data_IF_217914596982
#
_entry.id   IF_217914596982
#
_cell.length_a   1.000
_cell.length_b   1.000
_cell.length_c   1.000
_cell.angle_alpha   90.00
_cell.angle_beta   90.00
_cell.angle_gamma   90.00
#
_symmetry.space_group_name_H-M   'P 1'
#
loop_
_entity.id
_entity.type
_entity.pdbx_description
1 polymer ?
#
# COMPACT_ATOMS: atom_id res chain seq x y z
N UNK A 1 17.99 -12.86 12.34
CA UNK A 1 19.71 -12.18 12.22
C UNK A 1 20.55 -11.81 13.34
N UNK A 2 21.84 -12.25 13.72
CA UNK A 2 22.34 -11.38 15.08
C UNK A 2 22.80 -10.27 14.95
N UNK A 3 22.67 -9.34 15.90
CA UNK A 3 22.96 -8.12 16.35
C UNK A 3 24.31 -7.70 15.53
N UNK A 4 25.27 -8.88 15.38
CA UNK A 4 26.32 -8.71 14.62
C UNK A 4 26.33 -8.30 12.95
N UNK A 5 25.02 -9.21 12.66
CA UNK A 5 24.80 -8.93 11.12
C UNK A 5 24.36 -7.69 11.25
N UNK A 6 23.43 -6.93 11.82
CA UNK A 6 22.82 -5.95 11.75
C UNK A 6 24.06 -4.50 11.76
N UNK A 7 24.70 -4.58 12.21
CA UNK A 7 25.63 -3.88 12.79
C UNK A 7 26.54 -3.80 11.20
N UNK A 8 27.30 -4.49 10.81
CA UNK A 8 27.97 -4.69 9.44
C UNK A 8 27.33 -4.20 8.54
N UNK A 9 25.91 -4.70 8.39
CA UNK A 9 24.95 -3.89 7.43
C UNK A 9 24.70 -2.58 7.30
N UNK A 10 24.41 -2.08 8.65
CA UNK A 10 24.19 -0.71 8.60
C UNK A 10 25.53 0.21 8.45
N UNK A 11 26.79 -0.34 8.85
CA UNK A 11 27.97 0.12 8.61
C UNK A 11 28.66 -0.14 6.93
N UNK A 12 28.12 -1.26 6.38
CA UNK A 12 28.13 -0.87 4.93
C UNK A 12 27.48 -0.32 4.07
N UNK A 13 26.11 -0.15 4.18
CA UNK A 13 24.97 1.18 3.80
C UNK A 13 25.33 2.86 4.07
N UNK A 14 25.91 2.90 5.45
CA UNK A 14 26.72 4.15 5.33
C UNK A 14 27.55 4.31 4.52
N UNK A 15 28.79 3.59 4.53
CA UNK A 15 30.33 3.59 3.63
C UNK A 15 29.42 4.12 2.24
N UNK A 16 28.50 3.06 1.33
CA UNK A 16 28.09 3.08 0.63
C UNK A 16 27.45 4.46 0.55
N UNK A 17 26.84 5.16 1.22
CA UNK A 17 26.19 6.46 1.33
C UNK A 17 27.23 8.12 0.94
N UNK A 18 28.71 7.46 1.98
CA UNK A 18 29.37 8.80 2.18
C UNK A 18 30.00 8.44 0.26
N UNK A 19 30.65 7.36 0.30
CA UNK A 19 30.71 7.06 -1.70
C UNK A 19 30.25 7.48 -2.62
N UNK A 20 28.72 7.46 -2.74
CA UNK A 20 27.84 8.14 -3.91
C UNK A 20 27.87 9.17 -3.91
N UNK A 21 28.38 9.19 -5.38
CA UNK A 21 27.93 10.28 -6.57
C UNK A 21 26.89 10.89 -7.10
N UNK A 22 26.23 9.85 -7.58
CA UNK A 22 24.99 10.16 -8.49
C UNK A 22 23.77 10.45 -7.08
N UNK A 23 22.54 10.73 -7.62
CA UNK A 23 21.48 10.90 -6.50
C UNK A 23 20.70 9.49 -6.51
N UNK A 24 20.04 9.02 -7.13
CA UNK A 24 20.09 7.38 -6.99
C UNK A 24 20.52 6.59 -6.40
N UNK A 25 21.84 6.08 -5.92
CA UNK A 25 22.88 5.32 -5.29
C UNK A 25 22.30 5.98 -3.49
N UNK A 26 22.41 7.23 -3.77
CA UNK A 26 22.52 7.89 -1.94
C UNK A 26 21.28 7.63 -1.79
N UNK A 27 19.60 7.83 -2.80
CA UNK A 27 18.68 7.67 -1.89
C UNK A 27 18.07 5.76 -1.75
N UNK A 28 18.91 4.67 -2.46
CA UNK A 28 18.83 4.17 -2.18
C UNK A 28 19.59 3.71 -0.98
N UNK A 29 20.74 3.99 -0.83
CA UNK A 29 21.32 3.66 0.63
C UNK A 29 21.18 4.64 1.76
N UNK A 30 20.07 5.44 1.15
CA UNK A 30 19.36 6.35 2.98
C UNK A 30 18.15 5.02 2.80
N UNK A 31 17.36 4.74 1.62
CA UNK A 31 16.36 3.45 1.95
C UNK A 31 17.10 2.60 2.69
N UNK A 32 18.38 2.09 2.15
CA UNK A 32 18.27 0.77 3.21
C UNK A 32 18.40 1.33 4.94
N UNK A 33 19.48 2.48 5.21
CA UNK A 33 19.92 2.45 6.14
C UNK A 33 18.56 2.76 7.26
N UNK A 34 17.58 3.63 7.15
CA UNK A 34 15.88 3.52 7.29
C UNK A 34 15.73 1.93 7.57
N UNK A 35 15.16 1.44 6.87
CA UNK A 35 15.12 0.08 6.69
C UNK A 35 15.52 -0.91 8.02
N UNK A 36 17.38 -0.61 7.66
CA UNK A 36 18.00 -1.11 8.79
C UNK A 36 17.76 -0.78 10.14
N UNK A 37 17.53 0.50 10.38
CA UNK A 37 16.97 0.99 11.63
C UNK A 37 16.34 0.93 12.18
N UNK A 38 14.95 0.55 11.20
CA UNK A 38 13.81 0.07 11.93
C UNK A 38 13.85 -1.83 12.51
N UNK A 39 14.67 -1.86 11.66
CA UNK A 39 14.83 -3.42 11.92
C UNK A 39 15.49 -3.87 13.21
N UNK A 40 16.75 -2.88 13.84
CA UNK A 40 17.45 -2.53 14.76
C UNK A 40 16.96 -2.24 16.11
N UNK A 41 15.62 -1.94 15.90
CA UNK A 41 14.41 -1.51 16.87
C UNK A 41 14.88 0.43 17.37
N UNK A 42 15.76 1.02 15.95
CA UNK A 42 15.71 2.46 16.18
C UNK A 42 14.49 3.21 15.43
N UNK A 43 13.38 2.29 15.27
CA UNK A 43 11.82 2.03 14.65
C UNK A 43 11.38 3.84 14.41
N UNK A 44 11.54 4.42 15.32
CA UNK A 44 10.58 5.76 15.04
C UNK A 44 11.71 6.83 13.97
N UNK A 45 12.97 7.15 14.61
CA UNK A 45 14.28 6.77 13.48
C UNK A 45 14.61 6.70 12.81
N UNK A 46 14.19 5.62 12.15
CA UNK A 46 14.01 5.09 10.80
C UNK A 46 13.17 5.34 9.55
N UNK A 47 11.26 5.20 10.76
CA UNK A 47 10.43 5.85 9.87
C UNK A 47 10.90 7.33 9.16
N UNK A 48 11.12 8.49 10.88
CA UNK A 48 11.18 9.86 10.21
C UNK A 48 12.10 9.89 9.36
N UNK A 49 13.31 9.05 8.89
CA UNK A 49 14.24 9.17 7.66
C UNK A 49 13.62 8.43 6.38
N UNK A 50 13.09 7.91 6.42
CA UNK A 50 12.03 7.11 5.23
C UNK A 50 10.82 8.16 4.59
N UNK A 51 10.34 8.93 5.27
CA UNK A 51 9.52 10.01 5.36
C UNK A 51 9.89 10.98 4.58
N UNK A 52 11.52 11.82 5.51
CA UNK A 52 12.04 12.75 4.95
C UNK A 52 12.35 12.29 3.27
N UNK A 53 12.79 10.77 3.25
CA UNK A 53 13.15 10.71 1.98
C UNK A 53 11.88 10.59 0.76
N UNK A 54 10.88 10.06 1.31
CA UNK A 54 9.54 10.06 0.45
C UNK A 54 9.80 11.19 -0.12
N UNK A 55 9.42 12.43 0.96
CA UNK A 55 9.14 13.55 0.29
C UNK A 55 10.43 14.03 -0.72
N UNK A 56 11.71 14.27 -0.17
CA UNK A 56 12.48 14.42 -1.50
C UNK A 56 12.59 13.41 -2.78
N UNK A 57 11.93 12.48 -2.36
CA UNK A 57 12.00 11.79 -4.06
C UNK A 57 11.47 12.43 -4.64
N UNK A 58 10.13 12.97 -4.51
CA UNK A 58 8.86 13.58 -5.23
C UNK A 58 9.75 14.74 -5.83
N UNK A 59 10.21 15.77 -4.65
CA UNK A 59 10.77 17.29 -4.85
C UNK A 59 12.11 16.98 -6.12
N UNK A 60 12.83 16.07 -6.46
CA UNK A 60 14.08 15.61 -6.76
C UNK A 60 13.52 14.17 -8.16
N UNK A 61 12.11 14.34 -8.66
CA UNK A 61 11.70 13.46 -9.19
C UNK A 61 12.13 13.66 -11.04
N UNK A 62 12.29 14.60 -11.10
CA UNK A 62 12.90 15.24 -12.33
C UNK A 62 14.26 14.93 -12.67
N UNK A 63 15.04 15.03 -11.88
CA UNK A 63 16.47 14.89 -11.27
C UNK A 63 17.16 13.21 -11.16
N UNK A 64 16.22 12.45 -11.01
CA UNK A 64 16.67 11.33 -10.52
C UNK A 64 15.62 10.15 -11.68
N UNK A 65 14.97 10.59 -12.70
CA UNK A 65 14.19 10.24 -13.75
C UNK A 65 14.02 8.54 -13.64
N UNK A 66 14.46 8.09 -14.64
CA UNK A 66 13.84 6.79 -14.27
C UNK A 66 13.94 5.73 -13.08
N UNK A 67 14.53 6.37 -12.20
CA UNK A 67 15.27 5.55 -10.73
C UNK A 67 14.04 6.21 -9.97
N UNK A 68 13.11 7.22 -9.99
CA UNK A 68 12.14 7.93 -8.99
C UNK A 68 10.90 6.58 -9.14
N UNK A 69 10.40 6.29 -10.25
CA UNK A 69 9.21 4.56 -9.82
C UNK A 69 9.80 3.92 -8.96
N UNK A 70 11.11 3.01 -9.34
CA UNK A 70 11.12 1.80 -7.88
C UNK A 70 11.50 2.83 -6.49
N UNK A 71 12.07 3.84 -6.78
CA UNK A 71 12.56 4.19 -5.49
C UNK A 71 11.21 4.96 -4.80
N UNK A 72 10.55 5.45 -5.08
CA UNK A 72 9.08 6.36 -4.79
C UNK A 72 8.45 5.26 -4.74
N UNK A 73 8.18 4.08 -5.52
CA UNK A 73 7.24 3.39 -4.93
C UNK A 73 7.53 2.00 -3.85
N UNK A 74 8.99 1.82 -3.52
CA UNK A 74 9.63 0.96 -2.89
C UNK A 74 9.51 1.37 -1.12
N UNK A 75 9.79 2.98 -1.25
CA UNK A 75 9.47 3.37 0.13
C UNK A 75 8.09 3.72 0.56
N UNK A 76 7.39 4.20 -0.15
CA UNK A 76 5.97 4.17 0.04
C UNK A 76 5.47 3.11 0.18
N UNK A 77 5.50 2.29 -0.43
CA UNK A 77 5.00 0.74 -0.03
C UNK A 77 6.17 0.09 1.49
N UNK A 78 6.88 0.25 1.43
CA UNK A 78 7.63 -0.33 2.97
C UNK A 78 6.57 0.89 3.93
N UNK A 79 6.48 1.90 4.01
CA UNK A 79 6.00 2.98 4.97
C UNK A 79 4.30 2.41 5.19
N UNK A 80 3.67 2.01 3.99
CA UNK A 80 2.90 1.67 4.16
C UNK A 80 2.49 0.28 4.82
N UNK A 81 3.15 -0.64 4.69
CA UNK A 81 3.55 -1.86 5.56
C UNK A 81 3.68 -1.40 6.94
N UNK A 82 4.39 -0.67 6.96
CA UNK A 82 4.66 -0.34 8.35
C UNK A 82 3.26 -0.27 9.00
N UNK A 83 3.01 1.00 8.73
CA UNK A 83 1.86 1.74 9.26
C UNK A 83 0.54 0.76 9.48
N UNK A 84 0.50 -0.17 8.39
CA UNK A 84 -0.37 -1.55 8.12
C UNK A 84 -0.19 -2.47 9.36
N UNK A 85 1.10 -2.82 9.72
CA UNK A 85 1.37 -3.33 11.20
C UNK A 85 0.83 -2.83 12.19
N UNK A 86 0.46 -1.66 12.25
CA UNK A 86 0.29 -0.47 13.48
C UNK A 86 -1.44 -0.88 13.50
N UNK A 87 -1.92 -0.85 12.36
CA UNK A 87 -3.49 -1.06 12.01
C UNK A 87 -3.91 -2.13 12.57
N UNK A 88 -2.96 -3.48 12.21
CA UNK A 88 -3.56 -4.69 12.16
C UNK A 88 -3.64 -5.37 14.08
N UNK A 89 -2.80 -4.39 15.01
CA UNK A 89 -2.29 -4.30 15.79
C UNK A 89 -3.41 -3.69 16.71
N UNK A 90 -4.31 -3.11 16.42
CA UNK A 90 -5.61 -2.72 17.01
C UNK A 90 -6.90 -3.79 16.54
N UNK A 91 -6.92 -4.24 17.91
CA UNK A 91 -8.56 -5.28 17.69
C UNK A 91 -9.38 -4.49 17.86
N UNK A 92 -10.32 -5.10 17.29
CA UNK A 92 -11.77 -4.10 17.24
C UNK A 92 -12.79 -5.16 17.69
N UNK A 93 -12.86 -5.52 19.39
CA UNK A 93 -14.26 -6.01 19.74
C UNK A 93 -15.32 -5.70 19.90
N UNK A 94 -16.81 -5.91 19.75
CA UNK A 94 -18.10 -5.55 19.06
C UNK A 94 -18.60 -5.93 20.78
N UNK A 95 -18.09 -6.42 21.83
CA UNK A 95 -18.52 -6.35 23.16
C UNK A 95 -17.88 -5.03 24.25
N UNK A 96 -16.76 -4.69 23.57
CA UNK A 96 -15.97 -3.43 24.31
C UNK A 96 -17.03 -2.18 23.97
N UNK A 97 -16.92 -1.72 25.42
CA UNK A 97 -17.85 -0.34 25.31
C UNK A 97 -17.32 0.89 25.01
N UNK A 98 -15.79 1.15 24.66
CA UNK A 98 -15.11 1.96 23.44
C UNK A 98 -14.93 1.39 22.39
N UNK A 99 -15.83 0.37 22.05
CA UNK A 99 -15.36 0.10 20.86
C UNK A 99 -15.40 1.28 19.65
N UNK A 100 -16.50 2.06 19.57
CA UNK A 100 -16.54 3.65 18.50
C UNK A 100 -15.22 4.27 18.48
N UNK A 101 -14.50 4.65 19.85
CA UNK A 101 -13.49 4.91 20.39
C UNK A 101 -11.76 4.27 19.55
N UNK A 102 -12.04 2.97 19.45
CA UNK A 102 -11.43 1.94 18.35
C UNK A 102 -11.74 2.21 17.46
N UNK A 103 -12.76 2.50 16.72
CA UNK A 103 -12.58 2.15 15.75
C UNK A 103 -11.97 3.79 15.12
N UNK A 104 -12.67 4.64 15.98
CA UNK A 104 -12.32 6.09 15.15
C UNK A 104 -10.58 6.23 15.53
N UNK A 105 -9.83 5.59 16.28
CA UNK A 105 -8.66 5.87 16.28
C UNK A 105 -7.61 4.53 15.10
N UNK A 106 -8.33 3.69 14.98
CA UNK A 106 -7.89 2.72 13.90
C UNK A 106 -7.95 3.81 12.38
N UNK A 107 -9.27 3.96 12.40
CA UNK A 107 -9.61 5.19 10.72
C UNK A 107 -8.69 5.84 10.82
N UNK A 108 -8.03 6.77 12.11
CA UNK A 108 -7.19 7.77 11.27
C UNK A 108 -5.76 7.03 10.95
N UNK A 109 -5.13 6.22 11.33
CA UNK A 109 -3.96 5.25 11.08
C UNK A 109 -4.73 4.36 9.63
N UNK A 110 -5.85 4.21 9.19
CA UNK A 110 -6.15 3.70 7.69
C UNK A 110 -6.15 4.40 7.12
N UNK A 111 -6.49 6.19 7.25
CA UNK A 111 -5.85 6.95 6.16
C UNK A 111 -4.53 7.22 5.86
N UNK A 112 -3.45 7.09 7.01
CA UNK A 112 -2.25 6.96 6.31
C UNK A 112 -1.92 5.60 6.00
N UNK A 113 -1.82 4.65 6.32
CA UNK A 113 -2.01 3.73 5.63
C UNK A 113 -2.31 3.64 3.52
N UNK A 114 -3.32 4.11 3.67
CA UNK A 114 -4.38 4.21 2.13
C UNK A 114 -3.14 5.17 1.44
N UNK A 115 -3.40 6.47 1.90
CA UNK A 115 -2.22 7.35 1.72
C UNK A 115 -0.79 7.20 1.00
N UNK A 116 -0.08 6.07 1.52
CA UNK A 116 1.32 5.47 1.73
C UNK A 116 0.82 4.57 0.28
N UNK A 117 0.18 3.67 0.46
CA UNK A 117 -0.27 2.53 -1.23
C UNK A 117 -0.56 3.01 -2.37
N UNK A 118 -1.31 4.70 -2.36
CA UNK A 118 -1.56 5.59 -3.41
C UNK A 118 -0.41 6.44 -3.90
N UNK A 119 0.10 6.23 -2.73
CA UNK A 119 1.37 7.02 -3.30
C UNK A 119 2.84 5.88 -3.79
N UNK A 120 2.64 4.94 -3.73
CA UNK A 120 3.17 3.96 -4.23
C UNK A 120 2.76 3.45 -5.53
N UNK A 121 1.36 3.04 -5.72
CA UNK A 121 0.56 3.06 -6.77
C UNK A 121 0.94 4.06 -7.96
N UNK A 122 0.75 5.22 -7.49
CA UNK A 122 0.94 6.35 -8.28
C UNK A 122 2.48 6.57 -8.87
N UNK A 123 3.80 6.01 -8.08
CA UNK A 123 5.10 6.18 -8.32
C UNK A 123 5.12 5.96 -10.15
N UNK A 124 4.23 4.97 -10.21
CA UNK A 124 4.13 3.75 -11.91
C UNK A 124 4.99 3.04 -12.17
N UNK A 125 5.73 2.86 -11.12
CA UNK A 125 6.50 1.19 -10.28
C UNK A 125 6.12 -0.27 -11.02
N UNK A 126 6.24 -0.94 -11.77
CA UNK A 126 5.40 -1.97 -12.24
C UNK A 126 5.31 -3.42 -10.90
N UNK A 127 6.09 -3.28 -10.32
CA UNK A 127 5.99 -3.72 -9.12
C UNK A 127 5.31 -3.48 -8.03
N UNK A 128 5.57 -2.74 -7.38
CA UNK A 128 5.20 -1.62 -6.35
C UNK A 128 3.60 -1.68 -6.44
N UNK A 129 3.49 -0.69 -7.25
CA UNK A 129 2.13 -0.31 -7.84
C UNK A 129 1.11 -1.40 -8.03
N UNK A 130 0.92 -2.17 -8.86
CA UNK A 130 -0.27 -3.67 -8.45
C UNK A 130 0.00 -3.87 -7.04
N UNK A 131 0.99 -4.27 -6.15
CA UNK A 131 1.22 -5.06 -5.14
C UNK A 131 0.38 -3.76 -3.74
N UNK A 132 0.85 -2.27 -3.98
CA UNK A 132 0.23 -1.09 -3.71
C UNK A 132 -1.41 -1.14 -3.85
N UNK A 133 -1.97 -1.35 -5.06
CA UNK A 133 -3.61 -1.26 -4.78
C UNK A 133 -4.13 -2.73 -4.32
N UNK A 134 -3.34 -3.75 -4.41
CA UNK A 134 -4.08 -5.01 -3.64
C UNK A 134 -3.86 -4.80 -2.31
N UNK A 135 -2.91 -4.39 -1.92
CA UNK A 135 -2.80 -4.15 -0.60
C UNK A 135 -3.69 -3.06 -0.35
N UNK A 136 -3.64 -1.89 -0.62
CA UNK A 136 -4.86 -1.08 -0.27
C UNK A 136 -6.17 -1.39 -0.10
N UNK A 137 -6.81 -2.13 -0.85
CA UNK A 137 -8.11 -3.07 -0.76
C UNK A 137 -7.94 -3.56 -0.19
N UNK A 138 -7.27 -4.58 0.34
CA UNK A 138 -7.25 -5.51 1.64
C UNK A 138 -7.25 -4.64 2.86
N UNK A 139 -6.76 -3.64 2.63
CA UNK A 139 -6.80 -3.08 4.08
C UNK A 139 -8.22 -2.06 3.95
N UNK A 140 -8.81 -1.38 3.13
CA UNK A 140 -10.02 -1.35 2.82
C UNK A 140 -11.26 -2.25 3.26
N UNK A 141 -11.10 -3.83 3.10
CA UNK A 141 -11.58 -4.27 3.42
C UNK A 141 -11.69 -5.08 4.67
N UNK A 142 -10.90 -5.18 5.32
CA UNK A 142 -10.55 -5.26 7.18
C UNK A 142 -11.26 -3.96 7.51
N UNK A 143 -10.84 -2.64 7.12
CA UNK A 143 -11.53 -1.45 8.03
C UNK A 143 -13.39 -1.41 7.53
N UNK A 144 -13.18 -1.98 6.33
CA UNK A 144 -15.55 -2.45 6.13
C UNK A 144 -15.88 -3.47 7.84
N UNK A 145 -14.88 -4.49 7.15
CA UNK A 145 -15.28 -5.26 8.59
C UNK A 145 -15.35 -5.09 10.19
N UNK A 146 -14.35 -4.45 10.55
CA UNK A 146 -14.34 -3.39 11.70
C UNK A 146 -15.56 -2.62 12.20
N UNK A 147 -16.01 -1.68 10.74
CA UNK A 147 -17.26 -0.75 10.99
C UNK A 147 -18.00 -1.62 11.04
N UNK A 148 -17.65 -2.34 10.12
CA UNK A 148 -19.55 -3.44 9.97
C UNK A 148 -19.42 -3.73 12.03
N UNK A 149 -18.75 -4.57 12.47
CA UNK A 149 -19.21 -4.68 13.99
C UNK A 149 -19.29 -3.96 14.63
N UNK A 150 -18.97 -2.39 14.93
CA UNK A 150 -19.38 -1.30 15.35
C UNK A 150 -20.99 -1.48 15.08
N UNK A 151 -21.34 -0.83 13.78
CA UNK A 151 -22.65 -1.08 14.18
C UNK A 151 -23.44 -2.18 14.17
N UNK A 152 -23.04 -3.71 14.38
CA UNK A 152 -23.59 -4.64 15.33
C UNK A 152 -24.34 -4.53 16.59
N UNK A 153 -22.65 -3.56 17.24
CA UNK A 153 -23.14 -3.17 19.11
C UNK A 153 -24.28 -2.20 18.91
N UNK A 154 -24.48 -1.38 17.86
CA UNK A 154 -24.96 -0.11 18.24
C UNK A 154 -26.37 -0.31 16.96
N UNK A 155 -26.34 -1.01 16.14
CA UNK A 155 -27.94 -1.28 15.24
C UNK A 155 -28.07 0.13 14.37
N UNK A 156 -26.78 0.61 13.79
CA UNK A 156 -26.83 2.20 13.82
C UNK A 156 -26.40 1.77 11.98
N UNK A 157 -27.53 2.39 11.20
CA UNK A 157 -27.46 2.57 9.65
C UNK A 157 -26.25 3.15 8.96
N UNK A 158 -25.87 3.97 9.60
CA UNK A 158 -24.72 4.95 9.61
C UNK A 158 -23.36 3.83 9.42
N UNK A 159 -23.18 2.97 10.09
CA UNK A 159 -21.92 2.27 10.32
C UNK A 159 -22.42 1.20 8.81
N UNK A 160 -23.56 0.99 8.73
CA UNK A 160 -23.66 -0.18 7.31
C UNK A 160 -23.62 0.43 6.36
N UNK A 161 -23.57 1.83 5.92
CA UNK A 161 -23.61 2.73 4.83
C UNK A 161 -21.84 2.75 4.76
N UNK A 162 -21.68 3.35 5.79
CA UNK A 162 -19.79 3.34 5.81
C UNK A 162 -19.23 2.13 5.28
N UNK A 163 -19.50 1.03 6.06
CA UNK A 163 -18.73 -0.27 5.56
C UNK A 163 -19.23 -0.99 4.32
N UNK A 164 -20.39 -0.46 3.68
CA UNK A 164 -20.66 -0.69 2.02
C UNK A 164 -19.94 0.12 1.56
N UNK A 165 -19.52 1.79 1.87
CA UNK A 165 -18.29 2.44 0.86
C UNK A 165 -16.74 2.01 1.20
N UNK A 166 -16.56 1.40 2.41
CA UNK A 166 -14.99 0.66 2.85
C UNK A 166 -15.25 -0.39 1.05
N UNK A 167 -16.29 -1.53 1.51
CA UNK A 167 -16.44 -2.26 0.49
C UNK A 167 -16.41 -2.15 -0.92
N UNK A 168 -16.64 -1.28 -1.34
CA UNK A 168 -16.69 -0.10 -2.85
C UNK A 168 -15.34 0.07 -2.97
N UNK A 169 -14.83 0.99 -2.01
CA UNK A 169 -13.22 1.71 -2.18
C UNK A 169 -12.23 0.35 -2.25
N UNK A 170 -12.34 -1.03 -1.61
CA UNK A 170 -12.14 -1.71 -1.71
C UNK A 170 -11.61 -2.42 -3.29
N UNK A 171 -12.88 -2.58 -3.76
CA UNK A 171 -13.49 -3.05 -4.73
C UNK A 171 -12.53 -2.03 -6.28
N UNK A 172 -12.72 -0.81 -6.34
CA UNK A 172 -12.12 -0.14 -7.00
C UNK A 172 -10.69 -0.24 -7.03
N UNK A 173 -10.11 -0.36 -6.01
CA UNK A 173 -8.40 -0.55 -6.30
C UNK A 173 -7.91 -2.02 -6.59
N UNK A 174 -8.98 -3.50 -6.45
CA UNK A 174 -8.91 -4.10 -7.18
C UNK A 174 -8.83 -4.22 -8.54
N UNK A 175 -9.86 -3.30 -9.12
CA UNK A 175 -10.24 -2.79 -10.35
C UNK A 175 -9.61 -2.29 -10.74
N UNK A 176 -8.69 -1.24 -10.44
CA UNK A 176 -7.26 -0.24 -10.96
C UNK A 176 -6.09 -1.08 -11.36
N UNK A 177 -6.29 -2.56 -10.94
CA UNK A 177 -5.44 -3.31 -11.20
C UNK A 177 -5.41 -4.09 -12.34
N UNK A 178 -6.59 -4.23 -13.04
CA UNK A 178 -7.41 -4.83 -14.22
C UNK A 178 -7.43 -4.37 -15.14
N UNK A 179 -8.00 -2.64 -15.03
CA UNK A 179 -7.74 -1.42 -16.01
C UNK A 179 -6.02 -1.41 -16.16
N UNK A 180 -5.04 -1.08 -15.27
CA UNK A 180 -3.43 -0.60 -15.56
C UNK A 180 -3.03 -2.44 -16.10
N UNK A 181 -3.31 -2.91 -16.05
CA UNK A 181 -3.25 -4.52 -17.15
C UNK A 181 -3.35 -4.50 -18.39
N UNK A 182 -4.80 -4.07 -18.60
CA UNK A 182 -5.66 -3.91 -19.99
C UNK A 182 -5.30 -2.89 -20.84
N UNK A 183 -4.43 -1.98 -20.10
CA UNK A 183 -3.71 -0.95 -20.53
C UNK A 183 -1.92 -1.00 -20.88
N UNK A 184 -1.88 -1.78 -20.33
CA UNK A 184 -0.64 -2.44 -21.25
C UNK A 184 -0.11 -3.95 -20.10
N UNK A 185 -0.88 -4.75 -21.16
CA UNK A 185 -0.86 -6.13 -21.07
C UNK A 185 0.61 -6.59 -20.69
N UNK A 186 1.44 -6.18 -21.64
CA UNK A 186 2.61 -6.81 -22.10
C UNK A 186 4.06 -6.57 -20.77
N UNK A 187 3.33 -5.23 -20.56
CA UNK A 187 4.49 -4.84 -18.79
C UNK A 187 3.67 -5.33 -17.77
N UNK A 188 3.21 -6.10 -17.55
CA UNK A 188 2.23 -6.76 -16.32
C UNK A 188 2.19 -8.74 -16.58
N UNK A 189 2.57 -9.04 -17.60
CA UNK A 189 2.42 -10.65 -17.76
C UNK A 189 3.11 -11.27 -16.75
N UNK A 190 2.08 -12.17 -16.15
CA UNK A 190 2.73 -12.91 -14.90
C UNK A 190 3.36 -12.22 -13.81
N UNK A 191 2.48 -11.31 -13.33
CA UNK A 191 2.68 -9.89 -12.13
C UNK A 191 1.44 -10.44 -11.24
N UNK A 192 2.11 -11.15 -9.95
CA UNK A 192 0.95 -12.07 -9.45
C UNK A 192 -0.01 -10.98 -8.70
N UNK A 193 0.11 -9.93 -8.51
CA UNK A 193 -1.12 -9.45 -8.06
C UNK A 193 -2.14 -8.65 -8.73
N UNK A 194 -1.67 -8.78 -10.22
CA UNK A 194 -3.03 -9.03 -10.72
C UNK A 194 -3.95 -9.65 -10.79
N UNK A 195 -3.17 -11.17 -10.95
CA UNK A 195 -4.20 -12.13 -10.93
C UNK A 195 -4.33 -12.30 -9.37
N UNK A 196 -3.72 -12.18 -7.89
CA UNK A 196 -4.69 -11.69 -6.78
C UNK A 196 -5.71 -10.57 -7.07
N UNK A 197 -5.75 -9.90 -7.56
CA UNK A 197 -6.62 -8.27 -7.67
C UNK A 197 -7.82 -9.02 -8.26
N UNK A 198 -7.58 -9.84 -9.43
CA UNK A 198 -8.91 -10.65 -10.32
C UNK A 198 -9.57 -11.30 -9.41
N UNK A 199 -8.74 -12.33 -8.59
CA UNK A 199 -8.76 -13.44 -7.60
C UNK A 199 -10.45 -12.67 -6.64
N UNK A 200 -9.94 -11.95 -6.40
CA UNK A 200 -10.87 -11.18 -5.27
C UNK A 200 -11.97 -10.61 -5.78
N UNK A 201 -12.41 -10.00 -7.02
CA UNK A 201 -13.35 -9.51 -7.55
C UNK A 201 -14.29 -10.72 -8.36
N UNK A 202 -13.92 -11.71 -9.02
CA UNK A 202 -14.62 -13.06 -9.39
C UNK A 202 -13.51 -14.15 -8.58
N UNK A 203 -14.18 -14.70 -7.39
CA UNK A 203 -13.56 -15.92 -6.79
C UNK A 203 -13.87 -17.02 -7.98
N UNK A 204 -14.90 -16.88 -8.95
CA UNK A 204 -15.05 -18.15 -9.71
C UNK A 204 -14.37 -18.09 -10.89
N UNK A 205 -13.85 -16.62 -11.34
CA UNK A 205 -12.67 -16.55 -12.56
C UNK A 205 -11.29 -17.08 -11.77
N UNK A 206 -10.59 -18.43 -12.12
CA UNK A 206 -9.97 -19.06 -12.01
C UNK A 206 -9.17 -18.98 -13.39
N UNK A 207 -9.37 -18.45 -14.36
CA UNK A 207 -8.83 -18.10 -15.27
C UNK A 207 -7.45 -17.06 -14.99
N UNK A 208 -7.05 -16.39 -13.86
CA UNK A 208 -6.39 -15.85 -13.29
C UNK A 208 -4.52 -16.52 -13.19
N UNK A 209 -5.05 -18.06 -12.73
CA UNK A 209 -3.90 -18.85 -12.94
C UNK A 209 -3.58 -19.74 -14.20
N UNK A 210 -4.51 -19.28 -15.46
CA UNK A 210 -3.69 -20.01 -16.92
C UNK A 210 -4.28 -18.91 -18.08
N UNK A 211 -2.69 -18.92 -18.13
CA UNK A 211 -2.63 -17.17 -18.78
C UNK A 211 -2.95 -17.40 -20.13
N UNK A 212 -4.71 -17.07 -20.43
CA UNK A 212 -5.43 -17.28 -21.29
C UNK A 212 -6.73 -16.20 -20.80
N UNK A 213 -6.39 -14.75 -20.84
CA UNK A 213 -7.56 -13.83 -20.54
C UNK A 213 -8.19 -13.84 -22.01
N UNK A 214 -9.40 -14.25 -22.38
CA UNK A 214 -10.73 -14.66 -22.94
C UNK A 214 -11.88 -13.64 -22.72
N UNK A 215 -11.74 -12.41 -23.71
CA UNK A 215 -13.41 -12.13 -22.64
C UNK A 215 -14.48 -11.48 -22.10
N UNK A 216 -14.74 -10.62 -21.63
CA UNK A 216 -15.93 -10.28 -20.90
C UNK A 216 -16.20 -10.01 -19.69
N UNK A 217 -15.63 -8.77 -18.82
CA UNK A 217 -16.20 -8.51 -17.59
C UNK A 217 -17.38 -7.35 -17.95
N UNK A 218 -18.38 -7.58 -17.21
CA UNK A 218 -19.35 -6.51 -17.94
C UNK A 218 -19.42 -5.59 -17.72
N UNK A 219 -19.32 -4.29 -18.36
CA UNK A 219 -19.32 -2.73 -18.24
C UNK A 219 -19.67 -2.28 -16.67
N UNK A 220 -20.79 -2.91 -16.04
CA UNK A 220 -21.08 -1.99 -15.24
C UNK A 220 -20.40 -1.84 -13.64
N UNK A 221 -19.27 -2.20 -13.80
CA UNK A 221 -18.04 -1.95 -12.68
C UNK A 221 -17.60 -0.94 -12.73
N UNK A 222 -17.70 0.19 -13.73
CA UNK A 222 -17.46 1.72 -13.25
C UNK A 222 -18.19 2.64 -12.40
N UNK A 223 -17.71 2.12 -11.18
CA UNK A 223 -18.00 3.59 -10.16
C UNK A 223 -17.43 4.96 -10.35
N UNK A 224 -18.55 5.74 -10.65
CA UNK A 224 -17.80 7.29 -10.52
C UNK A 224 -16.52 7.45 -9.89
N UNK A 225 -15.32 7.92 -10.41
CA UNK A 225 -14.38 8.27 -9.98
C UNK A 225 -14.59 9.23 -8.39
N UNK A 226 -13.65 9.33 -7.25
CA UNK A 226 -13.58 10.04 -6.04
C UNK A 226 -13.23 11.46 -6.95
N UNK A 227 -13.84 12.66 -6.52
CA UNK A 227 -13.90 13.67 -6.90
C UNK A 227 -12.17 14.27 -7.42
N UNK A 228 -11.86 13.91 -6.34
CA UNK A 228 -9.85 14.28 -6.03
C UNK A 228 -9.17 13.71 -6.91
N UNK A 229 -9.66 13.00 -7.93
CA UNK A 229 -8.60 12.02 -9.03
C UNK A 229 -9.43 12.57 -10.47
N UNK A 230 -10.19 13.86 -11.12
CA UNK A 230 -10.98 13.95 -12.06
C UNK A 230 -10.25 15.45 -12.19
N UNK A 231 -8.72 15.45 -13.38
CA UNK A 231 -8.30 16.90 -13.90
C UNK A 231 -9.29 17.22 -13.83
#
# INVERSE_FOLDING_TARGET
>A
MDAGAFNAAHKLAAARLKVSRDLPERYESQMLLGKIDVERGDEQQGIDNLEILAKRLEQDRDQIGDSFAPLAGSVNLFLARHFQRKLDAIRVDSNDPQVAAVVARKLKLFDEVLSRYDRAAASGDRESGPMARYMAGVAAEGMADDVEKLGKAGGDAKSRENSARLKTLARSYFSANLVAQRKNPSAFKGNEWMSRAALKLDPTDKSAVSGTIGDEVPLSTMPDMPAQWQL
#
